data_IF_456826639111
#
_entry.id   IF_456826639111
#
_cell.length_a   1.000
_cell.length_b   1.000
_cell.length_c   1.000
_cell.angle_alpha   90.00
_cell.angle_beta   90.00
_cell.angle_gamma   90.00
#
_symmetry.space_group_name_H-M   'P 1'
#
loop_
_entity.id
_entity.type
_entity.pdbx_description
1 polymer ?
#
# COMPACT_ATOMS: atom_id res chain seq x y z
N UNK A 1 6.67 -35.78 -41.98
CA UNK A 1 5.94 -34.66 -41.30
C UNK A 1 5.74 -33.65 -41.54
N UNK A 2 4.81 -33.01 -41.43
CA UNK A 2 4.92 -31.31 -42.09
C UNK A 2 4.87 -30.74 -40.74
N UNK A 3 5.59 -29.71 -41.52
CA UNK A 3 6.33 -27.76 -40.13
C UNK A 3 5.26 -27.47 -40.21
N UNK A 4 4.93 -26.93 -38.97
CA UNK A 4 4.24 -25.63 -38.94
C UNK A 4 4.81 -24.15 -38.34
N UNK A 5 4.66 -23.25 -39.04
CA UNK A 5 5.96 -22.21 -39.01
C UNK A 5 4.74 -20.93 -38.49
N UNK A 6 4.84 -20.30 -37.64
CA UNK A 6 4.37 -18.74 -36.65
C UNK A 6 5.75 -18.23 -36.80
N UNK A 7 5.15 -16.86 -36.59
CA UNK A 7 5.46 -15.64 -36.57
C UNK A 7 4.90 -14.62 -36.74
N UNK A 8 5.35 -13.85 -35.15
CA UNK A 8 4.81 -12.46 -34.39
C UNK A 8 5.59 -11.36 -35.07
N UNK A 9 4.38 -10.76 -35.71
CA UNK A 9 5.06 -9.01 -36.16
C UNK A 9 4.42 -8.04 -35.53
N UNK A 10 5.58 -7.90 -34.62
CA UNK A 10 4.93 -6.81 -33.24
C UNK A 10 5.57 -5.49 -34.08
N UNK A 11 4.95 -4.45 -33.64
CA UNK A 11 5.13 -2.73 -33.70
C UNK A 11 5.19 -2.31 -32.21
N UNK A 12 6.18 -1.14 -31.99
CA UNK A 12 6.46 -0.40 -31.35
C UNK A 12 5.17 -0.30 -30.09
N UNK A 13 4.98 -0.01 -29.08
CA UNK A 13 4.31 -0.69 -28.16
C UNK A 13 3.54 1.20 -27.82
N UNK A 14 1.87 1.43 -27.60
CA UNK A 14 1.93 2.61 -27.27
C UNK A 14 2.31 2.81 -26.10
N UNK A 15 2.40 4.28 -25.62
CA UNK A 15 2.56 4.79 -24.37
C UNK A 15 1.58 4.19 -23.33
N UNK A 16 0.07 4.24 -23.67
CA UNK A 16 -0.85 3.86 -22.65
C UNK A 16 -0.67 2.92 -22.42
N UNK A 17 -0.21 1.49 -23.63
CA UNK A 17 0.04 -0.06 -22.95
C UNK A 17 1.01 -0.21 -22.37
N UNK A 18 2.13 1.08 -22.23
CA UNK A 18 3.69 0.72 -21.65
C UNK A 18 3.06 0.86 -20.09
N UNK A 19 2.34 1.98 -20.04
CA UNK A 19 2.01 2.91 -18.66
C UNK A 19 0.96 1.72 -18.25
N UNK A 20 0.24 1.12 -18.57
CA UNK A 20 -1.10 0.27 -18.00
C UNK A 20 -0.12 -0.89 -17.48
N UNK A 21 0.55 -1.36 -18.29
CA UNK A 21 1.09 -2.77 -18.18
C UNK A 21 2.68 -2.86 -17.25
N UNK A 22 3.27 -2.08 -17.59
CA UNK A 22 4.62 -1.99 -16.78
C UNK A 22 4.28 -0.56 -15.11
N UNK A 23 4.49 0.53 -15.85
CA UNK A 23 4.65 1.46 -15.20
C UNK A 23 3.92 1.78 -13.41
N UNK A 24 2.21 1.42 -14.11
CA UNK A 24 1.00 1.49 -12.92
C UNK A 24 1.39 0.47 -11.83
N UNK A 25 1.84 -0.82 -12.70
CA UNK A 25 1.74 -2.17 -11.90
C UNK A 25 2.76 -2.43 -11.03
N UNK A 26 3.50 -1.88 -11.62
CA UNK A 26 5.30 -1.86 -10.58
C UNK A 26 4.80 -0.55 -9.66
N UNK A 27 4.53 0.75 -9.75
CA UNK A 27 4.28 1.50 -9.04
C UNK A 27 3.56 1.18 -7.86
N UNK A 28 2.63 0.17 -7.99
CA UNK A 28 1.42 -0.34 -7.18
C UNK A 28 2.16 -1.23 -6.54
N UNK A 29 2.84 -2.34 -6.65
CA UNK A 29 3.87 -3.46 -6.07
C UNK A 29 4.73 -2.91 -5.09
N UNK A 30 5.40 -1.38 -5.86
CA UNK A 30 6.50 -0.57 -4.53
C UNK A 30 5.73 -0.07 -3.64
N UNK A 31 5.01 0.48 -3.54
CA UNK A 31 3.62 0.67 -2.53
C UNK A 31 2.89 -0.30 -1.32
N UNK A 32 2.72 -1.77 -2.06
CA UNK A 32 2.72 -2.79 -1.35
C UNK A 32 3.90 -3.48 -0.46
N UNK A 33 5.03 -3.48 -1.49
CA UNK A 33 6.37 -3.96 -0.22
C UNK A 33 6.20 -2.58 0.97
N UNK A 34 5.93 -1.88 0.23
CA UNK A 34 6.39 -0.06 1.35
C UNK A 34 5.67 -0.58 2.78
N UNK A 35 4.62 -0.90 2.31
CA UNK A 35 3.58 -1.51 3.49
C UNK A 35 3.33 -2.59 4.26
N UNK A 36 4.23 -3.85 3.66
CA UNK A 36 4.44 -4.74 4.34
C UNK A 36 5.61 -4.80 4.88
N UNK A 37 6.78 -3.83 4.22
CA UNK A 37 8.04 -3.60 5.16
C UNK A 37 7.55 -2.69 6.91
N UNK A 38 7.02 -1.75 6.58
CA UNK A 38 5.76 -0.90 7.84
C UNK A 38 5.16 -2.04 8.39
N UNK A 39 4.29 -3.02 8.41
CA UNK A 39 3.51 -3.93 9.33
C UNK A 39 4.75 -4.86 9.69
N UNK A 40 5.90 -4.83 9.21
CA UNK A 40 6.74 -5.76 9.91
C UNK A 40 7.08 -5.09 10.87
N UNK A 41 7.82 -3.96 10.61
CA UNK A 41 8.14 -3.14 11.79
C UNK A 41 7.33 -2.98 12.90
N UNK A 42 6.13 -2.91 12.42
CA UNK A 42 5.00 -2.59 14.07
C UNK A 42 5.07 -3.89 14.67
N UNK A 43 4.98 -5.36 13.81
CA UNK A 43 5.22 -6.68 14.28
C UNK A 43 6.53 -6.99 15.32
N UNK A 44 7.60 -6.66 14.44
CA UNK A 44 8.82 -6.95 15.56
C UNK A 44 8.47 -5.78 16.93
N UNK A 45 8.17 -4.79 16.55
CA UNK A 45 8.36 -3.80 17.88
C UNK A 45 6.97 -4.43 19.01
N UNK A 46 5.99 -5.03 18.33
CA UNK A 46 5.06 -5.69 19.35
C UNK A 46 5.63 -6.99 20.19
N UNK A 47 6.97 -7.72 19.39
CA UNK A 47 7.30 -9.05 19.63
C UNK A 47 8.57 -8.35 20.80
N UNK A 48 9.43 -7.23 20.71
CA UNK A 48 10.14 -6.67 21.56
C UNK A 48 9.77 -6.14 23.06
N UNK A 49 8.39 -5.57 22.54
CA UNK A 49 7.94 -5.27 24.17
C UNK A 49 7.00 -6.54 24.90
N UNK A 50 6.32 -7.89 24.11
CA UNK A 50 6.54 -9.14 24.50
C UNK A 50 7.43 -9.93 24.87
N UNK A 51 9.06 -9.72 24.70
CA UNK A 51 10.06 -10.22 25.14
C UNK A 51 10.06 -9.35 26.50
N UNK A 52 9.86 -8.27 27.01
CA UNK A 52 10.28 -7.20 28.07
C UNK A 52 9.88 -7.58 29.25
N UNK A 53 8.05 -7.84 28.74
CA UNK A 53 7.34 -8.24 29.68
C UNK A 53 7.31 -9.98 30.33
N UNK A 54 8.06 -10.50 29.49
CA UNK A 54 9.16 -11.64 30.38
C UNK A 54 9.75 -11.82 30.53
N UNK A 55 10.61 -10.40 30.72
CA UNK A 55 11.91 -10.25 31.21
C UNK A 55 11.47 -9.83 32.94
N UNK A 56 10.34 -8.48 32.61
CA UNK A 56 9.92 -7.85 34.01
C UNK A 56 8.87 -9.04 34.89
N UNK A 57 8.58 -9.79 34.70
CA UNK A 57 7.76 -10.95 35.62
C UNK A 57 8.83 -12.21 35.77
N UNK A 58 10.00 -12.22 35.23
CA UNK A 58 11.16 -12.73 35.83
C UNK A 58 11.74 -14.22 34.94
N UNK A 59 11.31 -14.21 33.57
CA UNK A 59 11.66 -15.07 32.83
C UNK A 59 13.38 -14.64 32.55
N UNK A 60 14.00 -15.73 32.82
CA UNK A 60 15.64 -15.66 32.48
C UNK A 60 15.44 -16.97 30.82
N UNK A 61 16.28 -16.68 29.90
CA UNK A 61 16.26 -17.28 29.07
C UNK A 61 17.43 -18.39 29.84
N UNK A 62 17.05 -19.98 29.14
CA UNK A 62 17.89 -20.63 28.90
C UNK A 62 18.99 -20.60 28.02
N UNK A 63 19.09 -20.04 27.21
CA UNK A 63 20.20 -19.71 26.02
C UNK A 63 20.38 -18.70 25.67
N UNK A 64 21.62 -18.30 25.95
CA UNK A 64 22.07 -16.96 26.05
C UNK A 64 21.60 -16.32 24.65
N UNK A 65 22.42 -17.09 23.70
CA UNK A 65 22.59 -16.85 22.28
C UNK A 65 21.14 -16.90 21.40
N UNK A 66 19.93 -16.85 22.25
CA UNK A 66 18.46 -16.56 21.65
C UNK A 66 18.15 -15.46 21.51
N UNK A 67 18.93 -14.55 22.82
CA UNK A 67 18.67 -12.86 22.94
C UNK A 67 18.85 -11.98 21.56
N UNK A 68 18.02 -11.37 21.33
CA UNK A 68 17.63 -10.26 19.86
C UNK A 68 17.94 -8.99 20.81
N UNK A 69 18.61 -8.33 19.93
CA UNK A 69 18.65 -6.66 20.10
C UNK A 69 17.46 -5.98 19.86
N UNK A 70 16.93 -4.96 20.25
CA UNK A 70 15.80 -4.07 20.66
C UNK A 70 15.74 -3.72 19.15
N UNK A 71 15.04 -3.77 18.16
CA UNK A 71 14.69 -3.65 17.14
C UNK A 71 14.88 -2.03 16.94
N UNK A 72 15.56 -1.66 16.02
CA UNK A 72 15.95 -0.11 15.40
C UNK A 72 15.64 -0.13 14.32
N UNK A 73 14.45 0.32 13.43
CA UNK A 73 13.91 0.68 12.25
C UNK A 73 14.93 1.79 11.49
N UNK A 74 15.85 2.93 11.99
CA UNK A 74 17.00 3.89 11.63
C UNK A 74 17.72 3.41 11.57
N UNK A 75 18.37 2.52 12.20
CA UNK A 75 19.84 1.55 12.09
C UNK A 75 19.41 0.64 11.32
N UNK A 76 18.32 -0.27 10.95
CA UNK A 76 18.02 -1.30 9.99
C UNK A 76 17.92 -0.53 8.70
N UNK A 77 17.42 0.78 8.36
CA UNK A 77 17.49 1.26 7.16
C UNK A 77 18.61 1.60 6.80
N UNK A 78 19.56 1.98 7.68
CA UNK A 78 21.01 2.51 6.85
C UNK A 78 21.48 1.64 6.79
N UNK A 79 21.89 0.86 7.56
CA UNK A 79 22.54 -0.36 7.26
C UNK A 79 21.89 -1.08 5.64
N UNK A 80 21.19 -1.51 5.94
CA UNK A 80 20.31 -1.82 4.51
C UNK A 80 20.47 -0.89 3.40
N UNK A 81 20.46 0.50 3.10
CA UNK A 81 20.76 1.25 2.03
C UNK A 81 22.19 1.16 1.65
N UNK A 82 23.01 1.03 3.03
CA UNK A 82 24.44 1.38 2.87
C UNK A 82 24.86 -0.52 2.12
N UNK A 83 24.24 -1.45 2.50
CA UNK A 83 25.12 -2.79 2.13
C UNK A 83 24.00 -3.84 2.05
N UNK A 84 22.62 -3.41 1.86
CA UNK A 84 21.68 -4.21 1.69
C UNK A 84 20.84 -4.11 0.50
N UNK A 85 21.10 -2.86 -0.20
CA UNK A 85 21.63 -2.90 -1.77
C UNK A 85 21.38 -4.26 -2.97
N UNK A 86 19.95 -4.52 -3.50
CA UNK A 86 20.53 -5.17 -5.13
C UNK A 86 21.44 -4.92 -5.75
N UNK A 87 22.68 -5.79 -6.80
CA UNK A 87 22.90 -5.09 -7.25
C UNK A 87 21.99 -4.85 -8.73
N UNK A 88 22.62 -3.65 -9.32
CA UNK A 88 21.73 -2.55 -10.86
C UNK A 88 21.33 -4.00 -11.86
N UNK A 89 19.96 -3.94 -11.76
CA UNK A 89 19.32 -4.75 -12.68
C UNK A 89 19.94 -4.84 -14.27
N UNK A 90 20.94 -5.70 -14.94
CA UNK A 90 21.07 -5.77 -15.92
C UNK A 90 20.19 -6.05 -17.04
N UNK A 91 20.08 -5.65 -18.20
CA UNK A 91 18.80 -5.77 -19.41
C UNK A 91 19.04 -7.07 -19.51
N UNK A 92 20.03 -8.06 -19.37
CA UNK A 92 20.63 -9.51 -19.85
C UNK A 92 20.09 -10.16 -18.66
N UNK A 93 19.31 -9.85 -17.43
CA UNK A 93 19.28 -10.38 -16.50
C UNK A 93 17.56 -11.04 -16.34
N UNK A 94 17.13 -12.17 -17.31
CA UNK A 94 15.73 -12.06 -17.65
C UNK A 94 15.42 -13.10 -16.29
N UNK A 95 16.53 -13.18 -14.76
CA UNK A 95 15.77 -13.82 -13.90
C UNK A 95 15.51 -12.90 -12.70
N UNK A 96 15.10 -11.64 -12.80
CA UNK A 96 15.06 -10.81 -11.61
C UNK A 96 13.92 -10.75 -11.45
N UNK A 97 12.78 -10.77 -12.33
CA UNK A 97 11.67 -11.14 -12.13
C UNK A 97 10.83 -12.38 -11.42
N UNK A 98 11.46 -12.68 -10.68
CA UNK A 98 10.80 -13.98 -9.64
C UNK A 98 9.51 -14.31 -9.38
N UNK A 99 9.00 -15.45 -9.18
CA UNK A 99 7.65 -16.25 -9.01
C UNK A 99 6.83 -14.78 -8.29
N UNK A 100 7.77 -14.67 -7.16
CA UNK A 100 6.81 -13.89 -6.22
C UNK A 100 6.54 -12.43 -6.23
N UNK A 101 7.81 -11.79 -7.21
CA UNK A 101 6.80 -10.69 -7.85
C UNK A 101 6.34 -10.88 -9.33
N UNK A 102 5.86 -11.67 -9.79
CA UNK A 102 4.89 -11.92 -10.60
C UNK A 102 3.55 -12.52 -10.55
N UNK A 103 3.93 -13.19 -9.00
CA UNK A 103 2.24 -13.06 -7.91
C UNK A 103 1.93 -11.95 -7.91
N UNK A 104 2.83 -11.13 -7.45
CA UNK A 104 2.10 -9.30 -6.72
C UNK A 104 1.81 -8.90 -7.45
N UNK A 105 2.64 -8.45 -8.94
CA UNK A 105 2.07 -8.05 -10.04
C UNK A 105 0.78 -8.61 -10.47
N UNK A 106 0.73 -9.71 -10.40
CA UNK A 106 -0.66 -10.28 -10.87
C UNK A 106 -1.70 -9.42 -9.86
N UNK A 107 -1.57 -9.41 -8.38
CA UNK A 107 -2.57 -9.65 -8.00
C UNK A 107 -2.85 -7.67 -7.72
N UNK A 108 -1.88 -7.10 -8.24
CA UNK A 108 -1.91 -5.39 -8.27
C UNK A 108 -2.73 -5.27 -9.76
N UNK A 109 -2.96 -5.77 -10.64
CA UNK A 109 -3.19 -5.66 -12.00
C UNK A 109 -4.75 -6.38 -11.64
N UNK A 110 -5.14 -7.19 -11.15
CA UNK A 110 -6.61 -7.81 -10.74
C UNK A 110 -6.98 -6.93 -9.54
N UNK A 111 -6.77 -6.28 -8.69
CA UNK A 111 -7.05 -5.31 -8.55
C UNK A 111 -7.60 -3.54 -8.93
N UNK A 112 -6.51 -3.86 -9.85
CA UNK A 112 -6.82 -2.26 -10.67
C UNK A 112 -7.85 -2.42 -11.83
N UNK A 113 -7.95 -3.99 -12.19
CA UNK A 113 -8.83 -3.88 -13.33
C UNK A 113 -10.38 -4.39 -12.29
N UNK A 114 -10.28 -4.82 -11.32
CA UNK A 114 -11.91 -4.73 -10.33
C UNK A 114 -12.01 -3.18 -10.16
N UNK A 115 -11.02 -2.96 -9.49
CA UNK A 115 -11.38 -0.87 -9.53
C UNK A 115 -12.27 -0.08 -10.74
N UNK A 116 -11.51 -0.58 -11.45
CA UNK A 116 -11.88 -0.12 -12.93
C UNK A 116 -13.40 -1.00 -13.58
N UNK A 117 -13.88 -2.05 -13.19
CA UNK A 117 -14.78 -2.56 -13.25
C UNK A 117 -15.94 -2.03 -12.29
N UNK A 118 -15.76 -1.53 -11.10
CA UNK A 118 -16.48 -1.02 -9.92
C UNK A 118 -16.90 0.32 -10.34
N UNK A 119 -15.99 1.25 -11.07
CA UNK A 119 -16.29 2.36 -11.28
C UNK A 119 -17.64 2.51 -12.98
N UNK A 120 -16.94 1.62 -13.46
CA UNK A 120 -17.89 1.12 -14.82
C UNK A 120 -19.36 0.97 -14.49
N UNK A 121 -19.43 0.20 -13.19
CA UNK A 121 -20.81 -0.36 -13.09
C UNK A 121 -21.89 0.79 -12.10
N UNK A 122 -21.31 1.62 -11.67
CA UNK A 122 -22.04 2.61 -11.44
C UNK A 122 -22.91 3.79 -11.73
N UNK A 123 -22.96 3.65 -13.36
CA UNK A 123 -23.39 4.31 -13.81
C UNK A 123 -24.81 4.51 -14.37
N UNK A 124 -25.63 2.68 -14.67
CA UNK A 124 -26.97 3.00 -15.45
C UNK A 124 -27.91 2.24 -14.67
N UNK A 125 -28.49 3.60 -14.26
CA UNK A 125 -29.89 3.57 -14.19
C UNK A 125 -30.92 4.37 -15.13
N UNK A 126 -31.21 3.74 -15.97
CA UNK A 126 -32.74 3.90 -17.05
C UNK A 126 -33.00 5.72 -17.49
N UNK A 127 -32.50 5.53 -18.33
CA UNK A 127 -33.49 6.36 -19.44
C UNK A 127 -33.05 5.70 -20.51
N UNK A 128 -34.03 4.59 -21.08
CA UNK A 128 -35.64 5.17 -21.57
C UNK A 128 -35.49 5.75 -22.98
N UNK A 129 -35.77 4.37 -24.35
CA UNK A 129 -35.74 5.49 -25.49
C UNK A 129 -35.48 6.48 -26.06
N UNK A 130 -34.38 6.72 -27.54
CA UNK A 130 -35.48 6.93 -28.52
C UNK A 130 -34.29 6.28 -29.62
N UNK A 131 -34.67 5.72 -30.43
CA UNK A 131 -34.20 5.82 -32.05
C UNK A 131 -34.34 6.88 -32.66
N UNK A 132 -33.26 7.16 -33.33
CA UNK A 132 -33.35 8.51 -34.33
C UNK A 132 -31.91 8.16 -35.10
N UNK A 133 -31.75 7.33 -36.00
CA UNK A 133 -31.27 7.26 -37.46
C UNK A 133 -31.27 8.44 -37.81
N UNK A 134 -30.37 9.20 -37.97
CA UNK A 134 -30.25 10.28 -39.85
C UNK A 134 -28.87 11.14 -39.60
N UNK A 135 -27.63 9.87 -40.00
CA UNK A 135 -27.54 10.64 -41.55
C UNK A 135 -26.44 11.90 -41.49
N UNK A 136 -25.63 12.08 -42.06
CA UNK A 136 -24.54 12.54 -42.37
C UNK A 136 -24.88 13.58 -43.68
N UNK A 137 -24.44 14.55 -43.82
CA UNK A 137 -22.96 14.74 -44.30
C UNK A 137 -22.36 15.80 -44.48
N UNK A 138 -21.10 15.84 -45.11
CA UNK A 138 -19.54 16.23 -44.79
C UNK A 138 -20.13 17.76 -45.72
N UNK A 139 -18.94 18.63 -45.53
CA UNK A 139 -17.87 19.62 -45.99
C UNK A 139 -17.67 21.02 -46.07
N UNK A 140 -16.47 20.67 -45.03
CA UNK A 140 -15.39 21.80 -45.77
C UNK A 140 -15.30 23.17 -45.36
N UNK A 141 -14.88 24.30 -44.63
CA UNK A 141 -13.63 25.12 -44.82
C UNK A 141 -13.37 25.73 -43.88
N UNK A 142 -11.79 26.21 -43.77
CA UNK A 142 -11.15 26.97 -42.65
C UNK A 142 -11.22 28.19 -42.23
N UNK A 143 -10.94 28.68 -41.03
CA UNK A 143 -10.04 29.53 -41.44
C UNK A 143 -9.37 29.98 -39.96
N UNK A 144 -8.53 30.30 -39.45
CA UNK A 144 -7.81 31.66 -38.28
C UNK A 144 -8.04 31.79 -37.18
N UNK A 145 -6.98 32.11 -36.50
CA UNK A 145 -6.60 32.02 -34.94
C UNK A 145 -6.59 33.67 -35.33
N UNK A 146 -5.58 34.33 -34.25
CA UNK A 146 -4.93 34.36 -32.89
C UNK A 146 -6.04 35.26 -31.99
N UNK A 147 -5.31 35.42 -30.37
CA UNK A 147 -4.13 36.19 -29.82
C UNK A 147 -4.63 36.09 -28.21
N UNK A 148 -3.46 35.66 -27.84
CA UNK A 148 -2.82 35.44 -26.35
C UNK A 148 -3.36 36.50 -25.58
N UNK A 149 -3.43 36.92 -23.89
CA UNK A 149 -2.92 37.47 -22.68
C UNK A 149 -2.71 36.70 -21.54
N UNK A 150 -1.70 37.18 -20.81
CA UNK A 150 -1.31 36.52 -19.52
C UNK A 150 -1.26 37.99 -18.79
N UNK A 151 -0.97 37.86 -17.80
CA UNK A 151 -0.97 37.58 -16.32
C UNK A 151 -1.10 38.77 -15.23
N UNK A 152 -1.56 38.33 -14.22
CA UNK A 152 -1.89 39.73 -13.09
C UNK A 152 -2.67 39.00 -11.99
N UNK A 153 -2.35 39.13 -10.57
CA UNK A 153 -1.46 39.67 -10.23
C UNK A 153 -1.83 39.34 -8.27
N UNK A 154 -0.05 39.21 -8.10
CA UNK A 154 -0.02 39.13 -6.38
C UNK A 154 -0.89 39.94 -5.33
N UNK A 155 -1.20 38.35 -4.08
CA UNK A 155 -0.84 39.43 -2.81
C UNK A 155 -1.28 38.48 -1.82
N UNK A 156 -0.05 37.58 -1.23
CA UNK A 156 0.62 38.31 -0.17
C UNK A 156 0.28 38.52 1.49
N UNK A 157 0.11 37.83 2.17
CA UNK A 157 0.22 37.90 3.61
C UNK A 157 -1.07 37.33 4.73
N UNK A 158 -0.22 36.05 5.27
CA UNK A 158 0.01 35.50 6.93
C UNK A 158 -1.32 35.86 7.83
N UNK A 159 -1.12 34.54 8.81
CA UNK A 159 -1.95 34.09 9.57
C UNK A 159 -1.87 34.52 11.11
N UNK A 160 -3.48 34.37 12.00
CA UNK A 160 -3.71 34.77 13.14
C UNK A 160 -4.13 33.28 13.89
N UNK A 161 -3.26 32.87 14.51
CA UNK A 161 -3.32 32.42 16.39
C UNK A 161 -2.53 33.05 17.14
N UNK A 162 -2.86 33.25 18.31
CA UNK A 162 -3.00 31.83 19.18
C UNK A 162 -4.06 32.59 20.51
N UNK A 163 -3.80 31.70 21.41
CA UNK A 163 -4.40 32.14 22.66
C UNK A 163 -6.09 31.33 23.24
N UNK A 164 -5.96 30.52 24.46
CA UNK A 164 -5.48 30.36 25.69
C UNK A 164 -6.14 29.17 26.22
N UNK A 165 -5.31 28.11 27.03
CA UNK A 165 -6.34 27.70 28.40
C UNK A 165 -6.15 28.48 29.06
N UNK A 166 -7.29 28.31 30.18
CA UNK A 166 -6.65 27.35 31.75
C UNK A 166 -7.51 26.33 32.29
N UNK A 167 -6.61 25.22 33.25
CA UNK A 167 -6.12 24.86 33.92
C UNK A 167 -7.86 24.59 35.00
N UNK A 168 -8.09 24.02 36.29
CA UNK A 168 -7.16 22.74 36.82
C UNK A 168 -8.50 22.49 38.00
N UNK A 169 -7.88 21.14 38.38
CA UNK A 169 -8.49 20.70 39.64
C UNK A 169 -9.08 19.31 39.86
N UNK A 170 -8.78 18.22 39.90
CA UNK A 170 -7.79 17.88 41.46
C UNK A 170 -9.16 17.77 42.54
N UNK A 171 -8.36 16.30 42.71
CA UNK A 171 -9.48 15.66 44.04
C UNK A 171 -10.29 15.10 43.73
N UNK A 172 -10.67 13.41 44.43
CA UNK A 172 -10.18 12.89 45.45
C UNK A 172 -10.66 11.34 45.03
N UNK A 173 -10.28 10.32 45.61
CA UNK A 173 -10.95 8.88 45.41
C UNK A 173 -11.33 8.43 47.27
N UNK A 174 -12.17 7.90 47.32
CA UNK A 174 -11.73 6.49 48.04
C UNK A 174 -12.40 5.54 47.66
N UNK A 175 -11.76 4.56 48.04
CA UNK A 175 -11.88 2.79 47.94
C UNK A 175 -12.66 2.63 48.62
N UNK A 176 -13.59 1.31 48.09
CA UNK A 176 -14.13 0.33 49.21
C UNK A 176 -14.10 -1.12 48.80
N UNK A 177 -13.76 -1.99 49.40
CA UNK A 177 -13.43 -3.04 49.67
C UNK A 177 -14.50 -4.20 49.33
N UNK A 178 -13.99 -5.92 48.62
CA UNK A 178 -14.28 -6.93 48.47
C UNK A 178 -15.42 -7.70 49.35
N UNK A 179 -16.48 -8.62 48.70
CA UNK A 179 -15.74 -9.49 49.07
C UNK A 179 -16.16 -10.71 47.53
N UNK A 180 -15.11 -11.87 47.79
CA UNK A 180 -14.99 -13.12 46.90
C UNK A 180 -16.12 -13.97 46.76
N UNK A 181 -16.29 -14.69 45.62
CA UNK A 181 -17.00 -15.94 45.33
C UNK A 181 -16.29 -17.12 44.61
N UNK A 182 -15.96 -18.13 44.79
CA UNK A 182 -15.40 -19.03 44.33
C UNK A 182 -16.45 -19.84 43.17
N UNK A 183 -15.99 -20.17 42.70
CA UNK A 183 -16.21 -21.38 41.11
C UNK A 183 -15.10 -22.52 40.97
N UNK A 184 -15.72 -23.25 41.33
CA UNK A 184 -14.81 -24.44 40.67
C UNK A 184 -14.40 -24.91 39.28
N UNK A 185 -13.42 -25.05 38.80
CA UNK A 185 -12.32 -26.10 37.78
C UNK A 185 -14.06 -26.75 36.78
N UNK A 186 -13.47 -26.83 35.57
CA UNK A 186 -13.46 -27.56 34.65
C UNK A 186 -12.22 -27.54 33.72
N UNK A 187 -11.40 -28.85 33.48
CA UNK A 187 -10.25 -29.14 32.58
C UNK A 187 -10.76 -29.25 31.01
N UNK A 188 -10.04 -28.92 30.24
CA UNK A 188 -10.27 -29.13 28.93
C UNK A 188 -9.21 -30.20 28.45
N UNK A 189 -9.13 -31.34 27.53
CA UNK A 189 -8.10 -32.05 27.46
C UNK A 189 -7.13 -31.33 26.22
N UNK A 190 -5.78 -31.73 25.86
CA UNK A 190 -5.13 -31.29 24.96
C UNK A 190 -5.76 -31.59 23.74
N UNK A 191 -5.01 -31.28 22.83
CA UNK A 191 -5.37 -31.45 21.37
C UNK A 191 -4.02 -31.54 20.70
N UNK A 192 -3.12 -32.61 20.87
CA UNK A 192 -1.74 -33.13 20.59
C UNK A 192 -2.09 -34.31 19.72
N UNK A 193 -2.07 -35.08 18.85
CA UNK A 193 -2.09 -35.99 18.06
C UNK A 193 -2.08 -35.77 16.73
#
# INVERSE_FOLDING_TARGET
>A
YCSFYWAFHCSEAPISMVTRHMVCPLLGMVQALQRQSRDLVLLIARKDAEILDYRENGAALTRDRLETEIFDEGKFKERFLAEGLPEPVTVEDAGVFSSELQQLYTAVTATEANQRAALGNTGDGKTGHSELRAQLPAETREETEPVTSTPGENSEIKPKTPSKRPASGAGVSPRTESPVAKQRKRKGRGIFG
#
